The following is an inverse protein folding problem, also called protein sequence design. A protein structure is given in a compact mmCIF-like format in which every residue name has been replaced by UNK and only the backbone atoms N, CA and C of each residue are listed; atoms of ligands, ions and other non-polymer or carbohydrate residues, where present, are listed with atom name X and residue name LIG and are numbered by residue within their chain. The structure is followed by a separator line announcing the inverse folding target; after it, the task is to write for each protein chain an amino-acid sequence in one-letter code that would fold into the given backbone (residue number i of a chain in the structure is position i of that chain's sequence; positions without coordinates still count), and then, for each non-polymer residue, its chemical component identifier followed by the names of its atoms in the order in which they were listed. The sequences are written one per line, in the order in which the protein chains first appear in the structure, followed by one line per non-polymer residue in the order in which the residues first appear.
data_IF_730303284940
#
_entry.id   IF_730303284940
#
_cell.length_a   1.000
_cell.length_b   1.000
_cell.length_c   1.000
_cell.angle_alpha   90.00
_cell.angle_beta   90.00
_cell.angle_gamma   90.00
#
_symmetry.space_group_name_H-M   'P 1'
#
loop_
_entity.id
_entity.type
_entity.pdbx_description
1 polymer ?
#
# COMPACT_ATOMS: atom_id res chain seq x y z
N UNK A 1 10.26 1.66 -2.21
CA UNK A 1 9.26 2.55 -3.53
C UNK A 1 9.20 2.15 -4.21
N UNK A 2 9.78 1.33 -5.30
CA UNK A 2 9.61 0.09 -6.27
C UNK A 2 8.66 -0.88 -6.69
N UNK A 3 8.42 -0.97 -5.13
CA UNK A 3 7.09 -2.41 -5.16
C UNK A 3 5.74 -1.20 -5.02
N UNK A 4 5.74 -0.07 -4.91
CA UNK A 4 4.24 0.40 -4.63
C UNK A 4 4.30 0.72 -6.84
N UNK A 5 5.32 1.18 -7.25
CA UNK A 5 5.33 1.29 -8.74
C UNK A 5 5.09 0.46 -9.52
N UNK A 6 5.26 -0.95 -8.80
CA UNK A 6 4.86 -2.30 -9.71
C UNK A 6 3.79 -2.69 -9.36
N UNK A 7 3.03 -2.43 -8.10
CA UNK A 7 1.46 -2.29 -8.20
C UNK A 7 0.73 -1.36 -8.86
N UNK A 8 1.16 -0.57 -9.27
CA UNK A 8 0.34 0.93 -9.76
C UNK A 8 0.40 0.43 -11.41
N UNK A 9 1.49 -0.25 -11.79
CA UNK A 9 1.51 -0.26 -12.68
C UNK A 9 0.76 -1.89 -13.46
N UNK A 10 0.65 -3.12 -12.43
CA UNK A 10 0.09 -3.96 -12.38
C UNK A 10 -1.24 -3.49 -12.38
N UNK A 11 -2.10 -2.91 -11.47
CA UNK A 11 -3.67 -2.33 -11.73
C UNK A 11 -3.97 -1.70 -12.81
N UNK A 12 -3.00 -1.01 -13.27
CA UNK A 12 -3.61 -0.60 -14.81
C UNK A 12 -3.91 -1.32 -16.26
N UNK A 13 -3.89 -2.85 -15.80
CA UNK A 13 -4.00 -4.09 -16.54
C UNK A 13 -5.42 -4.42 -16.30
N UNK A 14 -6.00 -3.87 -15.27
CA UNK A 14 -7.29 -4.38 -14.84
C UNK A 14 -8.15 -4.14 -15.71
N UNK A 15 -9.56 -4.92 -15.47
CA UNK A 15 -11.08 -4.50 -16.45
C UNK A 15 -11.32 -2.75 -16.14
N UNK A 16 -11.96 -2.16 -17.03
CA UNK A 16 -12.47 -1.17 -16.31
C UNK A 16 -13.28 -0.74 -15.85
N UNK A 17 -14.21 -1.74 -15.51
CA UNK A 17 -15.27 -2.29 -14.36
C UNK A 17 -15.12 -2.57 -13.11
N UNK A 18 -13.21 -2.32 -12.90
CA UNK A 18 -12.59 -2.59 -11.25
C UNK A 18 -12.07 -1.19 -11.11
N UNK A 19 -12.06 -0.42 -12.04
CA UNK A 19 -11.65 0.96 -11.80
C UNK A 19 -12.06 1.91 -10.41
N UNK A 20 -12.63 1.69 -10.02
CA UNK A 20 -13.46 2.09 -9.24
C UNK A 20 -13.60 1.42 -7.87
N UNK A 21 -13.45 0.01 -8.20
CA UNK A 21 -13.50 -1.20 -7.27
C UNK A 21 -12.01 -1.50 -6.29
N UNK A 22 -11.54 -2.50 -6.49
CA UNK A 22 -10.44 -3.35 -6.40
C UNK A 22 -8.94 -2.16 -7.04
N UNK A 23 -9.39 -2.11 -8.07
CA UNK A 23 -8.39 -1.15 -8.06
C UNK A 23 -8.04 0.22 -7.36
N UNK A 24 -8.59 0.91 -7.06
CA UNK A 24 -8.69 2.16 -6.24
C UNK A 24 -8.84 1.75 -4.86
N UNK A 25 -8.59 0.09 -4.24
CA UNK A 25 -8.45 -0.16 -2.88
C UNK A 25 -6.79 -0.48 -2.98
N UNK A 26 -6.60 -1.51 -4.16
CA UNK A 26 -4.70 -1.69 -4.36
C UNK A 26 -3.98 -0.58 -4.19
N UNK A 27 -4.60 0.32 -5.32
CA UNK A 27 -3.60 1.31 -4.85
C UNK A 27 -3.69 2.70 -3.84
N UNK A 28 -4.46 2.19 -3.17
CA UNK A 28 -4.45 3.07 -1.51
C UNK A 28 -3.72 2.78 -1.12
N UNK A 29 -4.17 1.34 -0.81
CA UNK A 29 -3.18 0.42 0.22
C UNK A 29 -1.57 0.50 -0.04
N UNK A 30 -1.50 0.14 -1.58
CA UNK A 30 0.05 0.65 -1.72
C UNK A 30 0.98 2.48 -1.52
N UNK A 31 0.18 2.78 -1.72
CA UNK A 31 0.53 4.46 -1.54
C UNK A 31 0.91 4.95 0.16
N UNK A 32 -0.60 4.11 0.89
CA UNK A 32 -0.75 4.20 2.13
C UNK A 32 0.71 3.35 2.57
N UNK A 33 1.12 2.13 2.36
CA UNK A 33 2.66 1.30 2.68
C UNK A 33 3.71 2.41 3.02
N UNK A 34 3.85 3.07 1.76
CA UNK A 34 4.87 4.45 1.41
C UNK A 34 5.28 5.24 2.27
N UNK A 35 3.29 5.90 2.48
CA UNK A 35 3.40 7.55 3.19
C UNK A 35 3.48 6.78 5.09
N UNK A 36 3.09 5.81 5.44
CA UNK A 36 3.08 5.11 6.35
C UNK A 36 4.96 4.74 6.98
N UNK A 37 5.87 4.48 6.28
CA UNK A 37 7.22 4.35 5.97
C UNK A 37 7.96 5.58 6.42
N UNK A 38 7.60 6.54 5.22
CA UNK A 38 8.32 7.87 5.22
C UNK A 38 7.62 8.38 6.90
N UNK A 39 6.16 8.78 6.77
CA UNK A 39 6.16 9.54 8.32
C UNK A 39 6.58 8.86 9.38
N UNK A 40 6.86 7.57 9.92
CA UNK A 40 7.52 6.83 10.79
C UNK A 40 9.17 7.08 10.97
N UNK A 41 9.53 7.39 9.59
CA UNK A 41 11.18 7.61 9.40
C UNK A 41 11.34 9.24 9.83
N UNK A 42 10.23 10.34 9.74
CA UNK A 42 10.59 11.08 9.91
C UNK A 42 10.22 11.60 11.47
N UNK A 43 9.98 10.49 12.65
CA UNK A 43 9.90 10.47 13.74
C UNK A 43 10.64 10.66 14.61
N UNK A 44 11.26 11.41 15.27
CA UNK A 44 12.30 11.57 16.13
C UNK A 44 13.15 10.13 17.54
N UNK A 45 11.67 9.49 17.65
CA UNK A 45 11.85 8.16 18.22
C UNK A 45 11.75 6.62 17.44
N UNK A 46 12.64 5.35 18.03
CA UNK A 46 12.37 4.45 17.29
C UNK A 46 10.82 3.87 17.68
N UNK A 47 10.31 4.04 18.73
CA UNK A 47 9.10 3.73 19.25
C UNK A 47 8.15 4.16 18.10
N UNK A 48 7.71 5.22 17.68
CA UNK A 48 7.29 6.07 17.08
C UNK A 48 7.27 5.65 15.45
N UNK A 49 8.60 4.96 15.40
CA UNK A 49 9.04 4.54 13.92
C UNK A 49 8.54 3.19 13.67
N UNK A 50 8.78 2.29 14.82
CA UNK A 50 8.14 0.98 14.60
C UNK A 50 6.39 0.81 14.76
N UNK A 51 5.92 1.45 15.52
CA UNK A 51 4.41 1.58 15.23
C UNK A 51 4.19 2.13 13.87
N UNK A 52 4.67 2.96 13.24
CA UNK A 52 3.90 3.32 11.69
C UNK A 52 4.30 2.04 10.47
N UNK A 53 5.94 1.53 11.02
CA UNK A 53 6.36 -0.32 10.49
C UNK A 53 4.84 -0.84 10.65
N UNK A 54 4.19 -0.97 11.71
CA UNK A 54 3.71 -1.80 11.85
C UNK A 54 2.06 -1.28 10.86
N UNK A 55 1.81 -0.26 11.12
CA UNK A 55 0.59 0.31 10.25
C UNK A 55 0.89 0.22 8.63
N UNK A 56 1.87 0.10 8.14
CA UNK A 56 2.50 0.57 6.44
C UNK A 56 2.39 -1.57 6.39
N UNK A 57 2.67 -2.21 7.46
CA UNK A 57 2.78 -3.69 7.49
C UNK A 57 1.53 -4.26 7.11
N UNK A 58 0.33 -3.93 7.85
CA UNK A 58 -1.20 -3.77 7.67
C UNK A 58 -1.74 -3.48 6.34
N UNK A 59 -0.99 -1.98 5.72
CA UNK A 59 -1.44 -2.15 4.67
C UNK A 59 -0.77 -3.03 3.44
N UNK A 60 -0.08 -3.58 3.44
CA UNK A 60 1.11 -4.46 2.60
C UNK A 60 -0.16 -6.16 2.73
N UNK A 61 -0.78 -6.25 4.11
CA UNK A 61 -1.70 -7.58 4.07
C UNK A 61 -3.22 -7.09 3.27
N UNK A 62 -3.33 -6.13 3.03
CA UNK A 62 -4.35 -5.58 2.58
C UNK A 62 -4.04 -5.62 1.14
N UNK A 63 -2.96 -4.93 0.32
CA UNK A 63 -2.93 -5.35 -0.83
C UNK A 63 -2.57 -6.87 -1.09
N UNK A 64 -2.31 -7.72 -0.37
CA UNK A 64 -2.15 -8.97 -0.89
C UNK A 64 -3.72 -9.79 -0.99
N UNK A 65 -4.35 -9.27 0.11
CA UNK A 65 -5.96 -10.20 0.01
C UNK A 65 -6.46 -9.37 -1.43
N UNK A 66 -6.39 -8.26 -1.56
CA UNK A 66 -7.10 -7.49 -2.49
C UNK A 66 -6.45 -8.06 -4.10
N UNK A 67 -5.25 -8.02 -4.13
CA UNK A 67 -4.60 -9.17 -5.18
C UNK A 67 -5.48 -9.79 -5.69
N UNK A 68 -5.06 -11.13 -4.16
CA UNK A 68 -5.56 -12.34 -4.01
C UNK A 68 -7.12 -12.69 -4.90
N UNK A 69 -7.82 -11.77 -4.68
CA UNK A 69 -9.53 -11.93 -5.17
C UNK A 69 -9.38 -10.79 -6.87
N UNK A 70 -8.53 -10.23 -7.11
CA UNK A 70 -8.70 -9.74 -7.95
C UNK A 70 -8.52 -10.58 -9.73
#
# INVERSE_FOLDING_TARGET
MEGCKKIYNLTKKFPSREAYGLNSQITRAAVSIMSNIAEGFDRFSSREFIRFLIIARGSISEVQNDLYIA
#
